data_IF_458077108806
#
_entry.id   IF_458077108806
#
_cell.length_a   1.000
_cell.length_b   1.000
_cell.length_c   1.000
_cell.angle_alpha   90.00
_cell.angle_beta   90.00
_cell.angle_gamma   90.00
#
_symmetry.space_group_name_H-M   'P 1'
#
loop_
_entity.id
_entity.type
_entity.pdbx_description
1 polymer ?
#
# COMPACT_ATOMS: atom_id res chain seq x y z
N UNK A 1 40.75 -61.90 29.12
CA UNK A 1 39.96 -62.51 27.61
C UNK A 1 38.45 -63.10 27.57
N UNK A 2 37.16 -61.92 28.11
CA UNK A 2 35.59 -62.01 28.04
C UNK A 2 35.02 -60.94 28.66
N UNK A 3 34.19 -60.15 28.59
CA UNK A 3 33.02 -59.26 29.07
C UNK A 3 33.59 -57.77 28.43
N UNK A 4 33.32 -57.65 27.52
CA UNK A 4 33.64 -56.09 26.97
C UNK A 4 32.68 -55.69 25.83
N UNK A 5 31.38 -56.46 25.22
CA UNK A 5 30.71 -55.88 23.80
C UNK A 5 29.22 -55.92 24.22
N UNK A 6 28.60 -56.17 25.05
CA UNK A 6 26.94 -55.94 25.47
C UNK A 6 26.66 -54.59 25.83
N UNK A 7 27.09 -53.37 25.95
CA UNK A 7 26.00 -52.03 26.38
C UNK A 7 26.30 -50.85 25.36
N UNK A 8 26.26 -51.08 24.21
CA UNK A 8 26.87 -50.08 23.02
C UNK A 8 24.97 -50.11 22.18
N UNK A 9 24.12 -51.10 21.84
CA UNK A 9 23.68 -51.18 21.39
C UNK A 9 22.03 -50.77 21.92
N UNK A 10 21.91 -50.60 23.22
CA UNK A 10 20.31 -50.35 23.77
C UNK A 10 20.02 -49.10 23.73
N UNK A 11 21.03 -47.61 23.82
CA UNK A 11 20.77 -46.45 23.93
C UNK A 11 20.67 -46.05 23.10
N UNK A 12 20.90 -46.20 21.86
CA UNK A 12 21.05 -45.47 20.17
C UNK A 12 19.12 -45.65 19.67
N UNK A 13 18.29 -46.40 20.80
CA UNK A 13 16.69 -46.31 19.96
C UNK A 13 15.54 -45.20 20.90
N UNK A 14 16.52 -45.05 22.19
CA UNK A 14 15.64 -44.02 23.09
C UNK A 14 15.62 -42.69 22.89
N UNK A 15 16.89 -41.73 21.95
CA UNK A 15 17.16 -40.82 21.44
C UNK A 15 16.76 -40.40 20.05
N UNK A 16 16.18 -40.89 19.14
CA UNK A 16 15.66 -40.92 17.94
C UNK A 16 14.61 -40.00 18.19
N UNK A 17 13.36 -40.45 19.06
CA UNK A 17 12.17 -39.81 19.27
C UNK A 17 12.09 -38.44 19.96
N UNK A 18 13.12 -37.75 20.51
CA UNK A 18 13.12 -36.84 20.92
C UNK A 18 14.31 -35.91 20.22
N UNK A 19 15.27 -36.09 20.00
CA UNK A 19 15.98 -35.24 18.64
C UNK A 19 14.91 -34.72 17.69
N UNK A 20 13.84 -35.65 17.07
CA UNK A 20 12.47 -34.98 16.03
C UNK A 20 12.10 -34.32 16.95
N UNK A 21 11.53 -34.59 18.09
CA UNK A 21 10.30 -33.80 19.22
C UNK A 21 11.18 -32.41 18.99
N UNK A 22 12.83 -32.48 19.62
CA UNK A 22 12.72 -31.04 20.04
C UNK A 22 13.15 -30.20 18.20
N UNK A 23 13.33 -30.75 17.12
CA UNK A 23 13.48 -30.08 16.07
C UNK A 23 11.86 -29.58 15.56
N UNK A 24 10.82 -30.14 16.07
CA UNK A 24 9.83 -29.94 15.50
C UNK A 24 9.16 -28.80 16.87
N UNK A 25 9.76 -28.92 17.56
CA UNK A 25 9.43 -27.61 18.47
C UNK A 25 10.13 -25.95 18.26
N UNK A 26 11.14 -26.14 17.81
CA UNK A 26 11.97 -25.04 16.86
C UNK A 26 11.35 -24.52 16.26
N UNK A 27 10.33 -25.08 15.22
CA UNK A 27 9.72 -24.56 13.83
C UNK A 27 8.29 -24.07 14.66
N UNK A 28 8.13 -23.56 15.81
CA UNK A 28 6.91 -23.46 16.33
C UNK A 28 7.39 -22.23 17.34
N UNK A 29 8.78 -21.77 17.56
CA UNK A 29 9.12 -20.67 18.40
C UNK A 29 7.82 -19.69 18.54
N UNK A 30 7.59 -18.83 19.77
CA UNK A 30 6.56 -18.17 20.25
C UNK A 30 6.35 -17.28 18.78
N UNK A 31 4.84 -17.38 18.02
CA UNK A 31 4.95 -16.72 16.51
C UNK A 31 5.56 -14.82 17.07
N UNK A 32 6.57 -15.17 16.44
CA UNK A 32 7.10 -13.53 16.02
C UNK A 32 5.68 -12.57 16.03
N UNK A 33 4.37 -12.78 15.56
CA UNK A 33 3.60 -11.92 15.62
C UNK A 33 3.04 -11.53 17.48
N UNK A 34 3.51 -12.24 18.27
CA UNK A 34 3.10 -11.65 19.81
C UNK A 34 4.06 -10.68 20.28
N UNK A 35 5.50 -10.65 19.89
CA UNK A 35 6.73 -9.80 20.21
C UNK A 35 6.00 -8.26 19.21
N UNK A 36 5.63 -8.55 17.97
CA UNK A 36 5.39 -7.72 16.91
C UNK A 36 3.69 -6.48 18.02
N UNK A 37 3.23 -7.30 18.12
CA UNK A 37 2.20 -6.59 19.11
C UNK A 37 2.21 -5.92 20.13
N UNK A 38 3.26 -6.49 20.92
CA UNK A 38 3.75 -5.63 22.13
C UNK A 38 4.45 -4.36 22.17
N UNK A 39 5.20 -4.40 20.95
CA UNK A 39 6.12 -3.32 20.30
C UNK A 39 5.43 -2.59 19.49
N UNK A 40 3.81 -2.99 18.96
CA UNK A 40 3.19 -2.25 18.58
C UNK A 40 2.13 -1.08 19.42
N UNK A 41 2.10 -1.84 20.70
CA UNK A 41 1.38 -1.25 21.58
C UNK A 41 3.06 -0.13 22.70
N UNK A 42 3.49 -0.26 22.52
CA UNK A 42 4.40 0.56 23.39
C UNK A 42 5.19 1.57 22.65
N UNK A 43 5.18 1.40 21.18
CA UNK A 43 5.72 2.50 20.27
C UNK A 43 4.49 3.51 19.84
N UNK A 44 3.33 3.20 20.43
CA UNK A 44 1.94 3.87 19.98
C UNK A 44 2.18 5.57 20.28
N UNK A 45 2.55 6.19 21.44
CA UNK A 45 3.33 7.38 21.55
C UNK A 45 4.10 8.12 20.02
N UNK A 46 4.68 7.78 19.22
CA UNK A 46 5.58 7.46 18.86
C UNK A 46 5.14 7.45 17.81
N UNK A 47 5.93 8.88 17.06
CA UNK A 47 5.64 9.38 15.52
C UNK A 47 4.64 9.46 14.91
N UNK A 48 3.61 10.31 15.15
CA UNK A 48 3.37 11.71 14.39
C UNK A 48 4.84 11.94 14.02
N UNK A 49 4.79 11.69 12.18
CA UNK A 49 6.37 12.38 12.27
C UNK A 49 6.02 13.96 11.82
N UNK A 50 6.22 14.25 12.70
CA UNK A 50 5.52 16.07 12.78
C UNK A 50 6.75 16.52 11.71
N UNK A 51 7.59 15.85 11.35
CA UNK A 51 8.97 16.60 10.40
C UNK A 51 8.55 16.32 9.23
N UNK A 52 7.70 15.62 8.43
CA UNK A 52 7.39 15.32 7.30
C UNK A 52 6.24 16.28 7.29
N UNK A 53 5.20 16.33 7.91
CA UNK A 53 4.32 17.04 8.03
C UNK A 53 4.32 18.36 7.99
N UNK A 54 5.57 19.25 8.90
CA UNK A 54 6.11 20.36 9.05
C UNK A 54 6.92 20.95 7.77
N UNK A 55 7.60 20.27 6.82
CA UNK A 55 8.14 19.63 6.27
C UNK A 55 6.97 20.44 4.73
N UNK A 56 5.78 20.12 4.30
CA UNK A 56 4.88 20.08 3.73
C UNK A 56 4.06 21.43 3.69
N UNK A 57 4.09 21.83 4.83
CA UNK A 57 3.15 23.01 5.34
C UNK A 57 4.71 24.21 5.06
N UNK A 58 5.66 24.11 4.76
CA UNK A 58 6.57 24.66 4.89
C UNK A 58 6.92 25.31 2.61
N UNK A 59 6.42 24.26 1.82
CA UNK A 59 6.46 24.68 0.73
C UNK A 59 6.02 25.24 0.42
N UNK A 60 6.36 26.40 -0.30
CA UNK A 60 6.03 27.67 -1.30
C UNK A 60 6.51 26.50 -2.72
N UNK A 61 5.29 26.07 -3.40
CA UNK A 61 5.80 25.19 -4.86
C UNK A 61 5.41 26.36 -5.86
N UNK A 62 6.52 26.88 -6.70
CA UNK A 62 5.94 27.58 -7.99
C UNK A 62 6.33 26.49 -8.87
N UNK A 63 4.90 26.60 -10.24
CA UNK A 63 4.85 25.94 -11.19
C UNK A 63 3.95 25.64 -11.63
N UNK A 64 3.70 24.72 -12.74
CA UNK A 64 2.64 24.94 -14.20
C UNK A 64 1.05 24.70 -13.64
N UNK A 65 0.78 24.17 -11.95
CA UNK A 65 0.07 24.17 -11.55
C UNK A 65 -0.92 25.58 -10.89
N UNK A 66 0.13 26.68 -10.92
CA UNK A 66 -0.22 27.70 -10.11
C UNK A 66 0.16 27.99 -8.78
N UNK A 67 -0.04 28.78 -8.02
CA UNK A 67 -0.08 28.85 -6.42
C UNK A 67 -0.79 28.64 -5.71
N UNK A 68 -1.23 27.22 -5.01
CA UNK A 68 -2.11 27.09 -3.81
C UNK A 68 -1.76 27.36 -2.93
N UNK A 69 -1.99 28.07 -1.49
CA UNK A 69 -1.81 27.60 -0.10
C UNK A 69 -2.66 26.24 0.60
N UNK A 70 -1.26 25.28 0.46
CA UNK A 70 -1.78 24.27 1.67
C UNK A 70 -1.93 24.81 3.43
N UNK A 71 -2.90 24.77 3.70
CA UNK A 71 -2.95 25.13 5.62
C UNK A 71 -2.45 24.08 6.09
N UNK A 72 -2.43 23.95 7.11
CA UNK A 72 -1.78 22.69 8.28
C UNK A 72 -3.35 22.35 8.80
N UNK A 73 -3.94 21.29 8.67
CA UNK A 73 -5.13 20.57 8.90
C UNK A 73 -5.32 21.17 10.21
N UNK A 74 -6.81 21.70 10.39
CA UNK A 74 -7.17 22.29 11.73
C UNK A 74 -8.50 21.21 12.41
N UNK A 75 -8.62 20.88 13.29
CA UNK A 75 -9.82 20.17 14.23
C UNK A 75 -10.92 20.95 13.87
N UNK A 76 -12.27 20.32 13.30
CA UNK A 76 -13.29 21.06 13.21
C UNK A 76 -13.84 21.37 14.22
N UNK A 77 -14.56 22.35 14.47
CA UNK A 77 -15.20 23.27 15.23
C UNK A 77 -16.53 23.04 15.79
N UNK A 78 -17.06 21.95 14.14
CA UNK A 78 -18.21 21.05 14.16
C UNK A 78 -18.26 19.72 13.83
N UNK A 79 -19.04 19.20 13.83
CA UNK A 79 -19.63 17.75 14.06
C UNK A 79 -19.46 17.53 12.49
N UNK A 80 -18.51 16.72 11.94
CA UNK A 80 -18.58 15.84 10.63
C UNK A 80 -18.80 14.77 10.73
N UNK A 81 -19.45 14.20 9.42
CA UNK A 81 -19.40 12.65 8.92
C UNK A 81 -17.99 12.15 8.36
N UNK A 82 -17.62 11.10 9.52
CA UNK A 82 -16.27 10.85 9.20
C UNK A 82 -16.51 9.71 7.51
N UNK A 83 -15.00 9.91 7.12
CA UNK A 83 -15.12 8.66 5.73
C UNK A 83 -13.96 7.99 6.32
N UNK A 84 -14.33 6.56 5.83
CA UNK A 84 -13.18 5.40 6.13
C UNK A 84 -11.74 5.90 5.03
N UNK A 85 -10.78 5.93 5.34
CA UNK A 85 -9.69 5.65 4.38
C UNK A 85 -9.25 4.61 4.00
N UNK A 86 -9.42 3.54 3.87
CA UNK A 86 -8.82 2.14 3.84
C UNK A 86 -7.59 1.73 2.80
N UNK A 87 -6.78 1.14 3.07
CA UNK A 87 -5.70 0.93 2.34
C UNK A 87 -5.24 -0.53 3.01
N UNK A 88 -4.56 -1.34 1.91
CA UNK A 88 -3.81 -2.59 2.70
C UNK A 88 -2.49 -1.58 2.65
N UNK A 89 -1.57 -2.63 3.78
CA UNK A 89 -0.05 -2.20 3.98
C UNK A 89 0.46 -2.03 3.04
N UNK A 90 1.75 -1.08 2.54
CA UNK A 90 2.12 -0.66 1.61
C UNK A 90 1.26 0.30 0.10
N UNK A 91 0.20 0.25 0.61
CA UNK A 91 -0.63 0.98 -0.85
C UNK A 91 -1.01 2.30 -0.82
N UNK A 92 0.04 3.28 0.49
CA UNK A 92 0.27 4.40 0.08
C UNK A 92 -0.80 5.11 1.21
N UNK A 93 -1.29 4.44 2.29
CA UNK A 93 -2.09 4.87 2.94
C UNK A 93 -1.69 7.00 4.00
N UNK A 94 -0.47 6.53 4.31
CA UNK A 94 -0.01 7.79 4.60
C UNK A 94 0.11 9.13 3.14
N UNK A 95 0.41 8.43 1.84
CA UNK A 95 0.22 9.87 1.06
C UNK A 95 -1.45 10.41 1.13
N UNK A 96 -1.96 9.11 0.85
CA UNK A 96 -3.36 9.53 0.71
C UNK A 96 -4.04 10.45 2.19
N UNK A 97 -3.74 10.05 2.82
CA UNK A 97 -4.17 10.79 4.96
C UNK A 97 -3.45 12.16 4.20
N UNK A 98 -2.38 13.04 4.39
CA UNK A 98 -1.95 14.00 3.97
C UNK A 98 -2.60 14.80 2.49
N UNK A 99 -2.60 14.26 1.67
CA UNK A 99 -3.57 14.42 0.66
C UNK A 99 -5.27 15.07 1.05
N UNK A 100 -6.04 13.95 2.07
CA UNK A 100 -7.10 14.46 2.08
C UNK A 100 -7.34 15.68 3.43
N UNK A 101 -6.12 15.63 3.91
CA UNK A 101 -5.83 16.83 4.98
C UNK A 101 -5.33 18.04 4.25
N UNK A 102 -4.71 17.96 3.07
CA UNK A 102 -4.20 19.26 2.47
C UNK A 102 -5.63 19.95 1.23
N UNK A 103 -6.35 18.64 0.54
CA UNK A 103 -8.15 19.02 -0.11
C UNK A 103 -8.78 19.91 0.97
N UNK A 104 -8.97 18.99 2.14
CA UNK A 104 -9.94 19.79 2.90
C UNK A 104 -10.05 20.75 4.08
N UNK A 105 -8.17 20.96 4.13
CA UNK A 105 -8.06 21.65 5.77
C UNK A 105 -8.36 21.07 7.00
N UNK A 106 -8.94 20.18 7.23
CA UNK A 106 -9.00 19.24 8.09
C UNK A 106 -8.36 18.30 8.50
N UNK A 107 -8.59 17.92 9.86
CA UNK A 107 -7.72 16.70 10.34
C UNK A 107 -8.07 15.81 10.39
N UNK A 108 -7.57 14.26 9.99
CA UNK A 108 -7.18 12.89 9.85
C UNK A 108 -7.49 11.83 10.60
N UNK A 109 -7.58 10.95 11.18
CA UNK A 109 -7.29 9.73 12.45
C UNK A 109 -6.56 8.77 12.19
N UNK A 110 -6.19 7.75 12.75
CA UNK A 110 -6.01 6.36 12.54
C UNK A 110 -7.09 5.76 13.38
N UNK A 111 -7.18 4.36 12.80
CA UNK A 111 -7.84 2.93 13.69
C UNK A 111 -8.21 2.95 15.28
N UNK A 112 -6.87 3.58 15.71
CA UNK A 112 -6.60 3.92 17.30
C UNK A 112 -7.34 4.65 18.00
N UNK A 113 -7.41 5.70 17.14
CA UNK A 113 -8.31 7.30 18.01
C UNK A 113 -10.08 7.27 17.59
N UNK A 114 -10.21 6.28 17.11
CA UNK A 114 -12.01 5.99 16.97
C UNK A 114 -12.82 6.65 17.79
N UNK A 115 -12.37 6.59 18.80
CA UNK A 115 -13.26 6.78 19.99
C UNK A 115 -13.58 8.46 20.14
N UNK A 116 -13.14 9.14 18.89
CA UNK A 116 -13.51 10.81 18.78
C UNK A 116 -13.73 11.03 17.13
N UNK A 117 -14.03 9.99 16.60
CA UNK A 117 -14.45 10.39 15.26
C UNK A 117 -14.98 11.62 14.05
N UNK A 118 -15.76 12.15 15.18
CA UNK A 118 -16.83 13.29 14.97
C UNK A 118 -15.74 14.58 14.58
N UNK A 119 -14.70 14.55 14.81
CA UNK A 119 -13.98 15.74 14.83
C UNK A 119 -12.89 15.35 13.62
N UNK A 120 -12.61 14.05 12.95
CA UNK A 120 -11.96 14.09 11.81
C UNK A 120 -12.87 13.50 10.37
N UNK A 121 -12.20 14.07 9.34
CA UNK A 121 -12.61 14.30 7.89
C UNK A 121 -12.48 12.73 7.70
N UNK A 122 -11.51 11.65 7.94
CA UNK A 122 -11.42 10.28 7.62
C UNK A 122 -10.49 9.46 8.55
N UNK A 123 -11.17 8.82 8.94
CA UNK A 123 -10.36 7.29 9.68
C UNK A 123 -9.60 6.47 9.03
N UNK A 124 -8.45 6.77 8.78
CA UNK A 124 -7.13 5.76 7.92
C UNK A 124 -7.03 3.97 8.89
N UNK A 125 -7.64 3.40 7.86
CA UNK A 125 -7.57 1.94 8.68
C UNK A 125 -6.88 0.97 7.75
N UNK A 126 -6.37 -0.34 8.31
CA UNK A 126 -5.65 -1.67 7.89
C UNK A 126 -6.70 -2.57 7.71
N UNK A 127 -7.79 -2.19 8.17
CA UNK A 127 -9.02 -3.48 8.26
C UNK A 127 -9.26 -4.17 7.08
N UNK A 128 -9.38 -5.06 7.49
CA UNK A 128 -9.73 -6.42 8.25
C UNK A 128 -7.98 -6.91 8.09
N UNK A 129 -6.90 -6.49 7.78
CA UNK A 129 -5.73 -6.61 7.57
C UNK A 129 -5.18 -7.20 9.35
N UNK A 130 -4.31 -7.63 9.83
CA UNK A 130 -3.64 -7.74 11.52
C UNK A 130 -3.55 -6.33 11.94
N UNK A 131 -2.72 -5.95 10.74
CA UNK A 131 -2.30 -4.50 11.26
C UNK A 131 -3.44 -3.13 11.71
N UNK A 132 -4.63 -3.63 11.17
CA UNK A 132 -5.78 -3.08 11.64
C UNK A 132 -6.93 -3.42 12.89
N UNK A 133 -7.33 -2.39 13.50
CA UNK A 133 -8.38 -2.60 14.53
C UNK A 133 -9.85 -2.66 14.10
N UNK A 134 -10.63 -3.76 14.30
CA UNK A 134 -12.09 -3.44 13.82
C UNK A 134 -12.80 -2.35 14.63
N UNK A 135 -13.18 -1.58 13.69
CA UNK A 135 -13.99 -0.27 14.20
C UNK A 135 -14.90 -0.14 15.70
N UNK A 136 -15.09 0.12 16.59
CA UNK A 136 -16.06 0.30 17.37
C UNK A 136 -17.15 1.26 16.43
N UNK A 137 -18.13 1.15 16.53
CA UNK A 137 -19.18 2.33 15.74
C UNK A 137 -18.80 3.00 14.50
N UNK A 138 -18.38 1.56 13.63
CA UNK A 138 -17.66 1.03 12.07
C UNK A 138 -19.56 1.42 11.41
N UNK A 139 -20.38 1.02 11.83
CA UNK A 139 -21.85 1.44 11.59
C UNK A 139 -22.29 2.57 11.27
N UNK A 140 -21.81 3.63 11.77
CA UNK A 140 -21.81 5.14 11.87
C UNK A 140 -21.05 6.16 11.06
N UNK A 141 -20.10 5.29 9.81
CA UNK A 141 -19.40 5.96 9.09
C UNK A 141 -19.83 5.14 7.97
N UNK A 142 -20.72 6.10 7.17
CA UNK A 142 -21.36 5.60 6.13
C UNK A 142 -20.70 5.57 4.63
N UNK A 143 -19.36 6.03 4.76
CA UNK A 143 -18.09 6.11 3.32
C UNK A 143 -17.16 5.32 3.22
N UNK A 144 -16.45 5.04 2.03
CA UNK A 144 -15.20 4.24 2.17
C UNK A 144 -14.47 4.94 1.27
N UNK A 145 -13.27 5.74 1.05
CA UNK A 145 -12.36 5.53 0.01
C UNK A 145 -11.09 4.21 0.28
N UNK A 146 -10.79 3.77 -0.55
CA UNK A 146 -10.34 2.10 -0.56
C UNK A 146 -9.52 2.35 -2.01
N UNK A 147 -8.02 3.04 -0.98
CA UNK A 147 -6.80 2.74 -1.54
C UNK A 147 -5.96 1.70 -2.39
N UNK A 148 -6.00 0.77 -3.67
CA UNK A 148 -5.68 0.07 -4.06
C UNK A 148 -4.06 0.14 -4.73
N UNK A 149 -3.59 -0.60 -4.23
CA UNK A 149 -2.18 -0.75 -4.94
C UNK A 149 -2.04 -2.01 -5.68
N UNK A 150 -1.18 -2.66 -6.77
CA UNK A 150 -0.80 -3.91 -7.02
C UNK A 150 -0.62 -4.68 -6.08
N UNK A 151 -0.84 -5.76 -5.73
CA UNK A 151 -0.47 -6.49 -4.86
C UNK A 151 1.59 -6.69 -4.86
N UNK A 152 1.89 -6.77 -6.02
CA UNK A 152 3.00 -7.48 -6.66
C UNK A 152 4.02 -6.04 -5.98
N UNK A 153 3.58 -5.00 -5.93
CA UNK A 153 4.23 -3.80 -5.28
C UNK A 153 3.80 -2.95 -4.16
N UNK A 154 2.67 -3.77 -3.69
CA UNK A 154 1.96 -3.36 -2.24
C UNK A 154 3.33 -4.67 -1.34
N UNK A 155 2.88 -5.65 -1.55
CA UNK A 155 3.83 -6.42 -0.88
C UNK A 155 5.55 -5.94 -0.44
N UNK A 156 6.60 -5.48 -1.62
CA UNK A 156 7.71 -5.23 -0.84
C UNK A 156 7.57 -3.83 -0.20
N UNK A 157 6.55 -3.08 -0.75
CA UNK A 157 6.16 -2.03 0.13
C UNK A 157 6.33 -2.00 1.53
N UNK A 158 5.57 -3.03 1.87
CA UNK A 158 4.94 -3.42 3.20
C UNK A 158 5.75 -3.83 4.03
N UNK A 159 6.85 -4.78 3.09
CA UNK A 159 8.37 -5.52 3.51
C UNK A 159 9.23 -4.33 4.14
N UNK A 160 9.42 -3.62 2.86
CA UNK A 160 10.68 -2.22 3.46
C UNK A 160 9.60 -1.66 4.79
N UNK A 161 8.63 -1.62 5.31
CA UNK A 161 8.25 -1.04 6.68
C UNK A 161 8.39 -1.43 7.61
N UNK A 162 8.08 -3.27 7.73
CA UNK A 162 8.60 -4.17 8.14
C UNK A 162 10.25 -3.87 8.71
N UNK A 163 10.45 -4.35 7.74
CA UNK A 163 11.98 -4.08 7.75
C UNK A 163 12.70 -3.02 8.47
N UNK A 164 12.16 -1.70 8.17
CA UNK A 164 12.40 -0.73 8.80
C UNK A 164 12.33 -0.84 10.43
N UNK A 165 11.28 -1.23 10.96
CA UNK A 165 10.70 -1.36 12.52
C UNK A 165 11.56 -2.00 12.52
N UNK A 166 12.04 -3.17 12.48
CA UNK A 166 12.66 -4.52 12.81
C UNK A 166 14.47 -4.06 13.02
N UNK A 167 14.80 -3.16 12.61
CA UNK A 167 15.86 -2.22 12.44
C UNK A 167 16.19 -0.93 12.97
N UNK A 168 15.33 -0.47 13.26
CA UNK A 168 14.85 0.44 14.39
C UNK A 168 15.63 2.05 12.74
N UNK A 169 15.03 1.85 12.13
CA UNK A 169 15.29 2.87 10.91
C UNK A 169 14.67 4.05 10.92
N UNK A 170 14.75 4.78 10.34
CA UNK A 170 13.77 6.43 10.13
C UNK A 170 12.75 5.59 9.22
N UNK A 171 11.52 6.00 9.46
CA UNK A 171 10.71 5.34 8.21
C UNK A 171 10.30 6.04 6.97
N UNK A 172 10.11 5.06 6.17
CA UNK A 172 10.10 5.58 4.74
C UNK A 172 11.69 6.46 4.18
N UNK A 173 12.79 5.77 4.79
CA UNK A 173 14.06 5.92 4.78
C UNK A 173 14.40 4.83 3.70
N UNK A 174 14.53 3.83 4.06
CA UNK A 174 15.08 2.12 3.69
C UNK A 174 14.41 1.22 2.38
N UNK A 175 15.47 0.75 1.71
CA UNK A 175 14.61 -0.03 1.27
C UNK A 175 15.26 -1.19 1.68
N UNK A 176 14.69 -2.55 2.04
CA UNK A 176 15.78 -3.59 2.42
C UNK A 176 16.37 -4.30 1.43
N UNK A 177 17.34 -5.36 1.81
CA UNK A 177 17.89 -6.07 0.83
C UNK A 177 17.15 -6.71 0.31
N UNK A 178 17.73 -6.86 -1.16
CA UNK A 178 16.69 -8.03 -2.06
C UNK A 178 16.86 -9.35 -1.50
N UNK A 179 18.17 -9.80 -0.52
CA UNK A 179 18.05 -11.30 0.10
C UNK A 179 16.96 -11.31 1.42
N UNK A 180 16.87 -10.39 1.98
CA UNK A 180 16.12 -10.25 3.01
C UNK A 180 14.70 -9.96 2.66
N UNK A 181 14.27 -9.17 1.34
CA UNK A 181 13.26 -9.63 0.51
C UNK A 181 12.58 -10.67 -0.01
N UNK A 182 13.69 -11.83 -0.67
CA UNK A 182 13.38 -12.88 -1.32
C UNK A 182 12.76 -14.07 -0.42
N UNK A 183 14.03 -14.35 0.81
CA UNK A 183 13.16 -14.62 2.18
C UNK A 183 12.06 -14.77 2.66
N UNK A 184 11.69 -13.17 3.08
CA UNK A 184 10.67 -12.95 3.63
C UNK A 184 9.03 -13.13 3.01
N UNK A 185 9.10 -12.87 1.47
CA UNK A 185 8.90 -13.31 0.53
C UNK A 185 8.09 -14.44 0.30
N UNK A 186 9.32 -16.02 0.41
CA UNK A 186 8.90 -16.92 0.04
C UNK A 186 8.47 -17.32 1.75
N UNK A 187 8.48 -17.12 3.02
CA UNK A 187 7.79 -17.80 3.84
C UNK A 187 6.43 -17.25 3.89
N UNK A 188 6.12 -16.07 3.09
CA UNK A 188 4.77 -15.16 3.59
C UNK A 188 3.76 -14.52 2.32
N UNK A 189 4.13 -15.46 1.18
CA UNK A 189 3.29 -14.65 0.02
C UNK A 189 2.17 -15.23 0.09
N UNK A 190 1.69 -16.32 0.46
CA UNK A 190 0.44 -16.92 0.30
C UNK A 190 -0.69 -15.93 1.25
N UNK A 191 -0.40 -15.71 2.26
CA UNK A 191 -0.98 -15.46 3.30
C UNK A 191 -1.15 -13.80 3.25
N UNK A 192 -0.02 -13.27 2.46
CA UNK A 192 -0.13 -11.89 2.11
C UNK A 192 -1.06 -11.41 0.88
N UNK A 193 -0.68 -12.52 0.00
CA UNK A 193 -1.84 -12.83 -0.79
C UNK A 193 -3.43 -12.75 -0.20
N UNK A 194 -3.90 -13.53 0.02
CA UNK A 194 -5.06 -14.19 0.82
C UNK A 194 -5.17 -12.63 1.59
N UNK A 195 -4.68 -12.27 2.68
CA UNK A 195 -5.01 -11.16 3.03
C UNK A 195 -5.23 -9.59 2.07
N UNK A 196 -4.36 -9.60 1.11
CA UNK A 196 -4.90 -8.64 -0.30
C UNK A 196 -6.21 -9.20 -0.45
N UNK A 197 -6.56 -10.29 -0.83
CA UNK A 197 -7.77 -10.64 -1.51
C UNK A 197 -8.78 -9.82 -0.19
N UNK A 198 -9.39 -10.59 0.83
CA UNK A 198 -9.83 -10.72 1.85
C UNK A 198 -9.71 -8.82 2.04
N UNK A 199 -9.09 -8.10 2.29
CA UNK A 199 -9.15 -6.66 2.35
C UNK A 199 -9.85 -6.00 0.90
N UNK A 200 -9.91 -6.58 -0.61
CA UNK A 200 -10.66 -6.12 -1.24
C UNK A 200 -11.99 -6.37 -1.13
N UNK A 201 -12.04 -8.15 -0.71
CA UNK A 201 -13.26 -8.15 -0.86
C UNK A 201 -14.28 -7.73 0.57
N UNK A 202 -13.73 -7.17 1.46
CA UNK A 202 -14.26 -6.63 2.81
C UNK A 202 -15.03 -5.31 2.45
N UNK A 203 -14.17 -4.72 1.91
CA UNK A 203 -14.54 -3.09 1.62
C UNK A 203 -15.65 -3.00 0.59
N UNK A 204 -15.42 -3.85 -0.70
CA UNK A 204 -16.42 -4.01 -1.91
C UNK A 204 -17.73 -4.29 -0.71
N UNK A 205 -17.66 -5.48 0.21
CA UNK A 205 -18.82 -5.95 0.22
C UNK A 205 -19.58 -5.10 0.78
N UNK A 206 -19.16 -4.72 1.98
CA UNK A 206 -19.59 -3.23 3.30
C UNK A 206 -19.57 -1.93 2.44
N UNK A 207 -19.73 -0.99 1.36
CA UNK A 207 -20.39 -0.27 1.27
C UNK A 207 -20.59 -0.05 0.01
N UNK A 208 -21.13 0.27 -0.65
CA UNK A 208 -22.63 0.33 -1.95
C UNK A 208 -21.16 0.90 -2.94
N UNK A 209 -21.94 0.90 -4.19
CA UNK A 209 -20.98 1.69 -5.12
C UNK A 209 -21.30 3.41 -4.97
N UNK A 210 -22.61 3.70 -4.37
CA UNK A 210 -22.38 5.13 -4.23
C UNK A 210 -21.66 5.45 -2.99
N UNK A 211 -21.47 4.74 -1.98
CA UNK A 211 -20.91 4.93 -0.53
C UNK A 211 -19.37 4.85 -0.47
N UNK A 212 -18.64 4.29 -1.77
CA UNK A 212 -17.51 4.44 -1.84
C UNK A 212 -16.59 4.93 -3.20
N UNK A 213 -15.40 5.47 -2.89
CA UNK A 213 -14.82 5.35 -4.25
C UNK A 213 -13.45 4.83 -4.47
N UNK A 214 -12.85 3.92 -5.32
CA UNK A 214 -12.07 3.51 -5.35
C UNK A 214 -10.77 4.85 -6.19
N UNK A 215 -9.67 4.59 -5.26
CA UNK A 215 -8.50 5.57 -5.92
C UNK A 215 -7.05 4.39 -5.99
N UNK A 216 -6.83 4.28 -7.28
CA UNK A 216 -5.71 3.26 -7.75
C UNK A 216 -4.40 4.23 -7.36
N UNK A 217 -3.63 3.55 -6.33
CA UNK A 217 -2.22 4.18 -6.51
C UNK A 217 -1.24 4.89 -7.50
N UNK A 218 -1.32 3.67 -8.13
CA UNK A 218 -0.25 4.08 -9.48
C UNK A 218 -1.48 5.18 -10.17
N UNK A 219 -2.16 5.35 -10.39
CA UNK A 219 -3.08 6.55 -10.92
C UNK A 219 -3.33 8.15 -10.26
N UNK A 220 -2.78 8.24 -9.08
CA UNK A 220 -2.49 9.03 -8.36
C UNK A 220 -1.85 9.43 -8.11
N UNK A 221 -0.59 8.73 -8.62
CA UNK A 221 0.74 9.69 -8.68
C UNK A 221 1.50 9.25 -10.05
N UNK A 222 0.46 9.63 -11.01
CA UNK A 222 0.45 9.41 -11.96
C UNK A 222 1.09 11.21 -12.68
N UNK A 223 1.20 11.51 -13.62
CA UNK A 223 1.61 13.07 -13.44
C UNK A 223 0.44 13.74 -14.48
N UNK A 224 -0.36 12.74 -15.32
CA UNK A 224 -1.74 12.96 -16.18
C UNK A 224 -2.28 12.94 -15.50
N UNK A 225 -2.70 11.30 -14.81
CA UNK A 225 -4.24 11.28 -13.97
C UNK A 225 -4.33 11.71 -12.52
N UNK A 226 -2.64 11.98 -11.96
CA UNK A 226 -2.63 12.24 -10.79
C UNK A 226 -3.88 13.50 -10.46
N UNK A 227 -3.57 14.36 -10.92
CA UNK A 227 -4.60 15.90 -10.52
C UNK A 227 -5.84 14.94 -10.80
N UNK A 228 -6.46 14.98 -12.00
CA UNK A 228 -7.79 14.05 -12.20
C UNK A 228 -8.48 13.01 -11.12
N UNK A 229 -7.45 12.17 -10.27
CA UNK A 229 -7.94 11.37 -9.33
C UNK A 229 -7.57 12.20 -8.19
N UNK A 230 -7.58 13.04 -8.02
CA UNK A 230 -7.13 13.92 -6.34
C UNK A 230 -8.40 14.87 -6.61
N UNK A 231 -9.43 15.36 -8.06
CA UNK A 231 -10.45 16.24 -7.92
C UNK A 231 -11.39 15.15 -7.45
N UNK A 232 -11.47 13.81 -8.02
CA UNK A 232 -12.65 12.62 -7.76
C UNK A 232 -12.18 12.32 -6.29
N UNK A 233 -11.28 12.00 -5.48
CA UNK A 233 -11.35 12.26 -4.15
C UNK A 233 -12.20 13.82 -3.33
N UNK A 234 -11.63 14.34 -3.99
CA UNK A 234 -12.26 16.11 -3.34
C UNK A 234 -13.51 16.06 -3.44
N UNK A 235 -14.24 15.98 -4.93
CA UNK A 235 -15.65 15.21 -4.63
C UNK A 235 -16.11 14.51 -3.81
N UNK A 236 -15.70 13.37 -3.70
CA UNK A 236 -16.32 11.98 -2.90
C UNK A 236 -16.37 13.08 -1.06
N UNK A 237 -14.74 13.50 -1.19
CA UNK A 237 -14.69 14.36 0.32
C UNK A 237 -15.98 14.73 1.10
N UNK A 238 -16.52 16.15 -0.67
CA UNK A 238 -17.37 16.72 -0.64
C UNK A 238 -18.74 16.82 -0.19
N UNK A 239 -19.13 15.78 -0.26
CA UNK A 239 -20.30 14.95 -0.24
C UNK A 239 -20.82 14.66 1.19
N UNK A 240 -19.51 15.00 2.26
CA UNK A 240 -19.94 14.52 3.95
C UNK A 240 -20.39 15.93 4.69
N UNK A 241 -21.13 15.99 4.86
CA UNK A 241 -21.64 17.01 5.94
C UNK A 241 -20.73 17.51 6.86
N UNK A 242 -20.15 18.69 6.90
CA UNK A 242 -19.04 19.57 7.83
C UNK A 242 -18.26 19.66 6.79
N UNK A 243 -17.87 19.39 5.50
CA UNK A 243 -16.62 18.78 5.02
C UNK A 243 -16.63 19.92 3.53
N UNK A 244 -15.66 21.31 3.77
CA UNK A 244 -15.57 21.69 3.13
C UNK A 244 -14.27 21.48 2.29
N UNK A 245 -14.55 21.58 1.11
CA UNK A 245 -13.21 20.77 0.02
C UNK A 245 -12.63 22.23 -1.16
N UNK A 246 -11.37 22.24 -1.22
CA UNK A 246 -11.01 23.32 -1.86
C UNK A 246 -11.60 23.56 -3.12
N UNK A 247 -11.76 24.81 -3.91
CA UNK A 247 -12.29 24.92 -5.51
C UNK A 247 -11.55 23.95 -6.79
N UNK A 248 -12.49 23.42 -7.06
CA UNK A 248 -11.53 22.12 -8.33
C UNK A 248 -10.37 22.97 -8.95
N UNK A 249 -10.43 24.00 -9.49
CA UNK A 249 -9.14 24.83 -9.67
C UNK A 249 -7.84 24.45 -9.28
N UNK A 250 -7.93 25.01 -7.57
CA UNK A 250 -6.71 24.62 -7.07
C UNK A 250 -6.31 22.96 -7.02
N UNK A 251 -6.95 21.75 -6.85
CA UNK A 251 -6.81 20.86 -6.43
C UNK A 251 -5.37 20.02 -7.29
N UNK A 252 -5.08 20.23 -8.29
CA UNK A 252 -4.22 20.06 -9.21
C UNK A 252 -2.83 20.22 -8.34
N UNK A 253 -2.67 21.99 -7.98
CA UNK A 253 -1.65 22.31 -7.16
C UNK A 253 -1.50 21.60 -5.96
N UNK A 254 -2.61 21.66 -4.97
CA UNK A 254 -2.51 20.69 -3.82
C UNK A 254 -2.17 19.27 -3.90
N UNK A 255 -2.46 18.63 -4.57
CA UNK A 255 -1.69 17.51 -5.99
C UNK A 255 -0.25 17.53 -5.57
N UNK A 256 -0.31 18.29 -6.84
CA UNK A 256 1.45 18.40 -7.14
C UNK A 256 1.93 18.63 -5.18
N UNK A 257 1.69 19.55 -5.07
CA UNK A 257 2.40 19.67 -3.46
C UNK A 257 2.51 18.48 -2.39
N UNK A 258 1.62 17.87 -2.63
CA UNK A 258 1.59 17.02 -2.00
C UNK A 258 1.98 15.31 -2.05
N UNK A 259 1.85 15.41 -3.28
CA UNK A 259 2.23 13.91 -4.02
C UNK A 259 3.69 13.81 -4.56
N UNK A 260 3.79 14.87 -5.19
CA UNK A 260 5.10 15.59 -6.01
C UNK A 260 6.04 16.39 -5.11
N UNK A 261 6.10 16.19 -4.14
CA UNK A 261 6.65 16.96 -3.04
C UNK A 261 8.66 16.96 -3.12
N UNK A 262 9.03 15.70 -3.85
CA UNK A 262 10.10 15.55 -4.34
C UNK A 262 11.02 15.45 -5.45
N UNK A 263 9.89 15.81 -6.25
CA UNK A 263 9.94 16.10 -7.60
C UNK A 263 10.26 17.82 -7.91
N UNK A 264 9.68 18.64 -6.73
CA UNK A 264 9.97 20.24 -6.81
C UNK A 264 11.38 20.51 -7.42
N UNK A 265 11.90 19.64 -6.84
CA UNK A 265 13.40 20.22 -7.40
C UNK A 265 14.10 20.41 -8.71
N UNK A 266 13.12 19.58 -9.65
CA UNK A 266 13.82 19.02 -10.54
C UNK A 266 12.25 19.78 -11.82
N UNK A 267 11.16 20.07 -10.97
CA UNK A 267 10.04 20.87 -12.17
C UNK A 267 10.34 21.84 -13.20
N UNK A 268 10.97 22.37 -13.35
CA UNK A 268 11.69 23.30 -14.23
C UNK A 268 12.01 22.77 -15.38
N UNK A 269 12.36 21.85 -15.37
CA UNK A 269 12.80 20.54 -16.68
C UNK A 269 11.81 20.29 -17.66
N UNK A 270 10.46 19.61 -16.58
CA UNK A 270 9.47 18.82 -17.36
C UNK A 270 8.75 19.66 -18.06
N UNK A 271 8.52 21.14 -17.73
CA UNK A 271 7.43 22.04 -18.63
C UNK A 271 7.09 21.98 -19.90
N UNK A 272 8.45 21.56 -20.92
CA UNK A 272 7.90 21.45 -21.96
C UNK A 272 7.14 20.61 -22.72
N UNK A 273 6.72 19.57 -22.08
CA UNK A 273 6.58 18.24 -22.88
C UNK A 273 5.03 18.52 -22.06
N UNK A 274 4.40 19.06 -21.08
CA UNK A 274 2.78 19.17 -21.28
C UNK A 274 2.06 19.84 -21.61
N UNK A 275 2.59 21.11 -22.49
CA UNK A 275 1.80 22.08 -23.31
C UNK A 275 1.21 21.44 -24.32
N UNK A 276 1.49 20.28 -24.76
CA UNK A 276 0.50 19.33 -25.85
C UNK A 276 -0.15 18.37 -25.12
N UNK A 277 -0.69 18.05 -23.88
CA UNK A 277 -1.09 17.12 -23.73
C UNK A 277 -2.81 17.41 -22.99
N UNK A 278 -2.82 18.60 -23.13
CA UNK A 278 -5.17 20.13 -23.18
C UNK A 278 -5.27 19.75 -24.04
N UNK A 279 -5.29 18.63 -25.27
CA UNK A 279 -6.24 18.51 -26.58
C UNK A 279 -6.70 16.78 -26.18
N UNK A 280 -6.30 16.28 -25.21
CA UNK A 280 -6.75 14.94 -25.31
C UNK A 280 -7.77 14.52 -24.48
N UNK A 281 -9.20 14.12 -25.40
CA UNK A 281 -10.30 13.10 -24.36
C UNK A 281 -9.52 12.41 -23.65
N UNK A 282 -8.92 12.81 -22.42
CA UNK A 282 -9.00 11.78 -21.67
C UNK A 282 -10.01 11.08 -20.81
N UNK A 283 -10.33 9.68 -21.42
CA UNK A 283 -11.42 9.23 -20.26
C UNK A 283 -10.97 8.80 -18.91
N UNK A 284 -11.56 9.52 -18.14
CA UNK A 284 -11.03 9.73 -16.53
C UNK A 284 -11.17 8.00 -16.03
N UNK A 285 -11.88 7.23 -16.60
CA UNK A 285 -12.50 5.69 -16.26
C UNK A 285 -10.97 4.57 -17.22
N UNK A 286 -10.34 5.37 -18.06
CA UNK A 286 -9.85 4.64 -19.12
C UNK A 286 -8.31 4.50 -18.56
N UNK A 287 -7.77 3.12 -17.82
CA UNK A 287 -6.27 3.13 -17.67
C UNK A 287 -5.54 2.68 -18.85
N UNK A 288 -4.74 3.10 -19.36
CA UNK A 288 -4.01 3.25 -20.55
C UNK A 288 -3.38 2.10 -19.94
N UNK A 289 -3.39 0.41 -20.79
CA UNK A 289 -2.68 -0.96 -20.49
C UNK A 289 -1.18 -0.37 -20.48
N UNK A 290 -1.04 0.52 -21.36
CA UNK A 290 0.12 0.61 -21.97
C UNK A 290 1.26 1.39 -20.76
N UNK A 291 0.67 2.26 -19.81
CA UNK A 291 1.16 3.57 -18.87
C UNK A 291 2.69 2.11 -18.14
N UNK A 292 3.71 2.69 -18.15
CA UNK A 292 5.21 2.36 -18.04
C UNK A 292 5.51 2.97 -16.54
N UNK A 293 4.73 3.55 -15.91
CA UNK A 293 4.92 4.05 -14.45
C UNK A 293 4.57 3.11 -13.73
N UNK A 294 5.71 2.22 -13.36
CA UNK A 294 5.94 1.34 -11.93
C UNK A 294 6.43 2.75 -10.73
N UNK A 295 5.80 2.75 -9.93
CA UNK A 295 5.89 3.86 -8.43
C UNK A 295 7.54 3.16 -8.65
N UNK A 296 8.54 4.43 -8.45
CA UNK A 296 9.48 4.02 -8.39
C UNK A 296 9.52 4.90 -6.28
N UNK A 297 10.25 3.43 -5.80
CA UNK A 297 10.09 4.35 -4.40
C UNK A 297 11.22 4.94 -4.17
N UNK A 298 11.33 6.01 -3.46
CA UNK A 298 12.29 7.18 -2.70
C UNK A 298 12.96 6.91 -1.71
N UNK A 299 12.26 5.45 -1.03
CA UNK A 299 13.10 5.27 -0.06
C UNK A 299 14.95 4.65 -0.83
N UNK A 300 15.81 5.23 -0.10
CA UNK A 300 17.62 4.60 -0.28
C UNK A 300 17.95 3.48 -0.46
N UNK A 301 18.87 3.08 -0.79
CA UNK A 301 19.31 1.62 -1.36
C UNK A 301 18.78 1.19 -2.38
N UNK A 302 19.43 -0.56 -2.47
CA UNK A 302 19.63 -1.14 -3.98
C UNK A 302 18.26 -0.98 -4.46
N UNK A 303 18.35 -0.74 -5.74
CA UNK A 303 17.26 -0.53 -6.84
C UNK A 303 17.31 -1.68 -7.09
N UNK A 304 16.16 -2.35 -7.03
CA UNK A 304 15.78 -3.73 -7.49
C UNK A 304 14.17 -4.01 -8.71
N UNK A 305 14.09 -4.55 -9.12
CA UNK A 305 12.85 -5.00 -9.55
C UNK A 305 12.09 -6.43 -8.39
N UNK A 306 11.07 -6.11 -7.67
CA UNK A 306 10.97 -7.15 -6.54
C UNK A 306 10.87 -8.58 -7.04
N UNK A 307 11.94 -9.55 -7.75
CA UNK A 307 11.59 -10.69 -8.05
C UNK A 307 10.38 -11.65 -7.21
N UNK A 308 9.41 -12.13 -8.23
CA UNK A 308 8.66 -13.20 -7.73
C UNK A 308 9.15 -14.80 -8.69
N UNK A 309 8.67 -16.03 -8.70
CA UNK A 309 8.72 -17.13 -9.07
C UNK A 309 7.60 -17.16 -9.79
N UNK A 310 7.42 -17.78 -10.75
CA UNK A 310 6.22 -18.43 -11.94
C UNK A 310 4.90 -18.74 -11.29
N UNK A 311 5.30 -19.77 -10.22
CA UNK A 311 4.17 -19.93 -9.22
C UNK A 311 3.05 -18.88 -8.44
N UNK A 312 4.26 -17.87 -8.12
CA UNK A 312 3.60 -16.50 -6.88
C UNK A 312 2.79 -16.12 -8.32
N UNK A 313 3.37 -15.71 -9.31
CA UNK A 313 2.88 -14.98 -10.45
C UNK A 313 1.15 -15.34 -11.20
N UNK A 314 1.20 -16.57 -11.20
CA UNK A 314 0.22 -17.84 -11.44
C UNK A 314 -0.89 -17.36 -10.21
N UNK A 315 -0.36 -17.21 -8.87
CA UNK A 315 -1.27 -16.97 -7.64
C UNK A 315 -1.89 -15.62 -7.94
N UNK A 316 -1.38 -14.81 -8.36
CA UNK A 316 -2.10 -13.58 -7.99
C UNK A 316 -2.80 -13.42 -9.61
N UNK A 317 -2.28 -13.64 -10.33
CA UNK A 317 -3.24 -13.84 -11.51
C UNK A 317 -4.91 -14.40 -11.43
N UNK A 318 -4.64 -15.52 -10.72
CA UNK A 318 -6.08 -16.42 -10.52
C UNK A 318 -6.98 -15.60 -8.99
N UNK A 319 -5.98 -15.49 -7.98
CA UNK A 319 -7.05 -14.32 -7.08
C UNK A 319 -7.52 -13.06 -7.36
N UNK A 320 -6.62 -12.51 -8.72
CA UNK A 320 -7.40 -10.95 -9.53
C UNK A 320 -8.39 -11.25 -10.07
N UNK A 321 -8.40 -12.58 -11.34
CA UNK A 321 -9.76 -13.19 -11.82
C UNK A 321 -10.56 -13.40 -10.84
N UNK A 322 -10.77 -14.00 -9.75
CA UNK A 322 -11.93 -14.65 -9.00
C UNK A 322 -12.08 -13.45 -8.61
N UNK A 323 -11.04 -12.47 -8.11
CA UNK A 323 -11.80 -11.17 -7.76
C UNK A 323 -12.71 -10.30 -9.10
N UNK A 324 -12.41 -10.25 -10.20
CA UNK A 324 -12.81 -9.83 -11.31
C UNK A 324 -13.97 -10.50 -11.59
N UNK A 325 -13.96 -12.03 -11.66
CA UNK A 325 -15.38 -12.45 -11.62
C UNK A 325 -16.76 -12.51 -10.77
N UNK A 326 -16.14 -12.51 -9.78
CA UNK A 326 -16.99 -11.92 -8.00
C UNK A 326 -17.83 -10.62 -8.62
N UNK A 327 -16.80 -9.57 -8.83
CA UNK A 327 -17.25 -8.07 -9.26
C UNK A 327 -17.60 -7.50 -10.21
N UNK A 328 -17.97 -8.35 -11.13
CA UNK A 328 -18.51 -8.14 -13.19
C UNK A 328 -19.26 -7.58 -13.01
N UNK A 329 -20.09 -6.65 -12.55
CA UNK A 329 -20.55 -5.51 -12.74
C UNK A 329 -19.84 -4.46 -12.28
N UNK A 330 -19.16 -3.79 -11.19
CA UNK A 330 -18.18 -3.05 -10.73
C UNK A 330 -17.68 -2.46 -11.62
N UNK A 331 -17.93 -1.21 -12.52
CA UNK A 331 -17.46 -0.52 -13.23
C UNK A 331 -16.01 0.46 -13.02
N UNK A 332 -15.98 0.49 -11.50
CA UNK A 332 -15.04 1.26 -10.55
C UNK A 332 -13.69 0.65 -10.35
N UNK A 333 -14.08 -1.03 -10.19
CA UNK A 333 -12.88 -1.77 -10.01
C UNK A 333 -12.56 -3.09 -11.08
N UNK A 334 -13.26 -2.98 -11.94
CA UNK A 334 -13.15 -4.17 -13.31
C UNK A 334 -11.73 -3.38 -14.07
N UNK A 335 -11.75 -1.79 -14.09
CA UNK A 335 -10.64 -1.24 -14.72
C UNK A 335 -9.13 -1.91 -14.08
N UNK A 336 -9.22 -1.57 -13.20
CA UNK A 336 -8.49 -2.06 -11.77
C UNK A 336 -7.46 -3.44 -12.16
N UNK A 337 -8.41 -4.00 -11.49
CA UNK A 337 -8.59 -5.58 -11.81
C UNK A 337 -7.56 -6.19 -12.89
N UNK A 338 -8.31 -5.72 -14.22
CA UNK A 338 -7.75 -6.10 -15.70
C UNK A 338 -6.43 -5.62 -15.90
N UNK A 339 -6.32 -4.71 -15.20
CA UNK A 339 -4.93 -3.41 -15.67
C UNK A 339 -3.68 -4.60 -14.61
N UNK A 340 -3.97 -5.02 -13.24
CA UNK A 340 -3.09 -5.78 -12.30
C UNK A 340 -2.92 -7.08 -13.03
N UNK A 341 -3.20 -8.02 -13.94
CA UNK A 341 -3.67 -8.88 -14.34
C UNK A 341 -2.88 -8.84 -15.55
N UNK A 342 -2.97 -8.37 -16.59
CA UNK A 342 -2.25 -7.87 -17.37
C UNK A 342 -0.80 -7.50 -16.86
N UNK A 343 -0.60 -6.26 -15.91
CA UNK A 343 0.71 -6.59 -15.38
C UNK A 343 1.18 -7.49 -15.00
N UNK A 344 0.96 -8.30 -14.53
CA UNK A 344 1.05 -9.50 -14.03
C UNK A 344 1.88 -10.64 -14.82
N UNK A 345 1.10 -10.48 -16.21
CA UNK A 345 0.98 -11.76 -17.59
C UNK A 345 2.32 -11.48 -17.88
N UNK A 346 2.52 -9.06 -18.12
CA UNK A 346 3.78 -8.92 -18.67
C UNK A 346 5.19 -9.15 -18.08
N UNK A 347 4.71 -9.47 -16.42
CA UNK A 347 6.18 -9.65 -15.50
C UNK A 347 6.14 -11.10 -15.81
N UNK A 348 5.40 -12.32 -16.07
CA UNK A 348 5.66 -13.67 -16.37
C UNK A 348 6.14 -14.09 -17.72
N UNK A 349 5.92 -13.18 -18.44
CA UNK A 349 6.52 -13.14 -19.85
C UNK A 349 7.93 -12.79 -19.73
N UNK A 350 8.28 -11.35 -19.16
CA UNK A 350 9.79 -10.91 -19.35
C UNK A 350 10.49 -12.28 -18.73
N UNK A 351 9.71 -12.61 -17.54
CA UNK A 351 10.49 -14.01 -16.68
C UNK A 351 10.61 -15.11 -17.48
N UNK A 352 10.05 -15.24 -18.34
CA UNK A 352 9.98 -16.50 -19.43
C UNK A 352 10.99 -16.35 -20.43
N UNK A 353 11.27 -15.47 -21.84
CA UNK A 353 11.78 -14.62 -22.11
C UNK A 353 13.55 -14.61 -21.69
N UNK A 354 13.82 -13.87 -19.95
CA UNK A 354 15.15 -14.18 -19.43
C UNK A 354 15.70 -15.72 -19.20
N UNK A 355 14.57 -16.68 -18.93
CA UNK A 355 14.95 -18.00 -18.92
C UNK A 355 14.97 -18.46 -20.09
N UNK A 356 14.87 -18.42 -21.04
CA UNK A 356 14.75 -18.27 -22.73
C UNK A 356 16.52 -18.41 -22.97
N UNK A 357 16.75 -16.73 -23.30
CA UNK A 357 17.94 -16.19 -23.24
C UNK A 357 19.20 -17.10 -22.49
N UNK A 358 19.31 -17.68 -21.20
CA UNK A 358 20.17 -17.80 -20.20
C UNK A 358 20.07 -19.20 -20.72
N UNK A 359 18.96 -20.24 -21.42
CA UNK A 359 19.16 -21.58 -21.69
C UNK A 359 19.78 -21.39 -23.27
N UNK A 360 19.67 -20.60 -24.32
CA UNK A 360 20.25 -20.40 -25.19
C UNK A 360 21.97 -20.21 -25.01
N UNK A 361 22.22 -18.99 -23.88
CA UNK A 361 23.37 -18.66 -23.75
C UNK A 361 24.30 -19.81 -22.68
N UNK A 362 23.89 -20.74 -22.57
CA UNK A 362 24.23 -22.03 -21.92
C UNK A 362 24.71 -23.35 -22.56
N UNK A 363 24.41 -22.69 -23.96
CA UNK A 363 24.63 -23.94 -25.27
C UNK A 363 25.55 -23.61 -25.83
N UNK A 364 25.89 -22.62 -26.11
CA UNK A 364 27.30 -21.75 -26.62
C UNK A 364 28.58 -21.63 -25.64
#
# INVERSE_FOLDING_TARGET
MKQREKLAAGLLVLLFPVILLVSMMDAFGPSSTQHHRALYNEILPIIYDENEHEHIKRMKATGDYGECEIRPPVFPDHEITPTFSASYPGSGAKMTWVLIEAITGLQTHNDIMFDNTRYAVSTKTHYPNREGTLLKGEENVPRAIIVLRHPLDAFPSYFNYLYEMENHLENHSTRAPIQAWISWRDAHFEGQLQNWQHFVEYWMDKFSPADRVIICFEKIINDVYGPIEAGRLAEFLGRSDGVNVHPPELIPCIWHKVVKYKDSNNARRRLESMEGLAKFDIDPNSFALSDPSRPNSHRDGPKYIPPYNLQQLNAVKSMLSSLLDKYREESSLNPVLRKYIHEAEMREEEMRKKKEEKRNAAVL
#
